data_IF_388687259959
#
_entry.id   IF_388687259959
#
_cell.length_a   1.000
_cell.length_b   1.000
_cell.length_c   1.000
_cell.angle_alpha   90.00
_cell.angle_beta   90.00
_cell.angle_gamma   90.00
#
_symmetry.space_group_name_H-M   'P 1'
#
loop_
_entity.id
_entity.type
_entity.pdbx_description
1 polymer ?
#
# COMPACT_ATOMS: atom_id res chain seq x y z
N UNK A 1 -23.27 -5.48 26.56
CA UNK A 1 -24.26 -5.43 25.72
C UNK A 1 -23.87 -5.53 24.11
N UNK A 2 -22.88 -5.69 23.55
CA UNK A 2 -22.51 -6.05 22.04
C UNK A 2 -23.10 -7.64 21.66
N UNK A 3 -23.50 -8.11 21.46
CA UNK A 3 -23.63 -9.47 21.59
C UNK A 3 -25.28 -9.59 20.72
N UNK A 4 -26.18 -8.54 21.19
CA UNK A 4 -27.35 -8.29 20.94
C UNK A 4 -27.80 -8.39 19.33
N UNK A 5 -27.10 -6.99 18.70
CA UNK A 5 -27.04 -6.09 17.07
C UNK A 5 -26.77 -7.14 16.10
N UNK A 6 -25.72 -7.47 16.62
CA UNK A 6 -25.71 -8.90 15.36
C UNK A 6 -26.00 -9.75 15.51
N UNK A 7 -26.48 -10.55 15.95
CA UNK A 7 -27.49 -11.81 15.93
C UNK A 7 -28.63 -11.32 14.59
N UNK A 8 -28.40 -12.36 13.94
CA UNK A 8 -29.67 -12.69 12.37
C UNK A 8 -30.69 -12.08 12.96
N UNK A 9 -31.56 -12.53 13.60
CA UNK A 9 -32.80 -13.10 14.56
C UNK A 9 -32.79 -11.14 14.71
N UNK A 10 -32.29 -10.50 15.42
CA UNK A 10 -32.18 -8.88 15.67
C UNK A 10 -32.69 -8.20 14.07
N UNK A 11 -31.36 -8.33 13.13
CA UNK A 11 -31.35 -7.70 11.83
C UNK A 11 -33.29 -8.14 11.32
N UNK A 12 -33.30 -8.99 11.19
CA UNK A 12 -34.77 -9.77 10.55
C UNK A 12 -35.54 -8.81 11.41
N UNK A 13 -36.17 -9.06 12.79
CA UNK A 13 -37.17 -7.93 13.52
C UNK A 13 -36.77 -6.91 13.15
N UNK A 14 -35.79 -6.02 13.08
CA UNK A 14 -35.56 -4.75 12.57
C UNK A 14 -35.91 -4.41 11.62
N UNK A 15 -36.04 -5.10 10.36
CA UNK A 15 -35.97 -5.33 8.89
C UNK A 15 -37.60 -5.19 9.22
N UNK A 16 -38.35 -6.39 9.63
CA UNK A 16 -39.96 -6.22 9.82
C UNK A 16 -40.70 -4.88 10.45
N UNK A 17 -39.75 -4.72 11.58
CA UNK A 17 -40.37 -3.05 12.13
C UNK A 17 -40.42 -2.05 11.12
N UNK A 18 -39.30 -1.90 10.49
CA UNK A 18 -39.04 -0.88 9.58
C UNK A 18 -40.27 -0.73 8.56
N UNK A 19 -40.43 -2.33 8.16
CA UNK A 19 -41.80 -2.42 6.78
C UNK A 19 -42.83 -1.84 7.43
N UNK A 20 -43.44 -2.55 8.63
CA UNK A 20 -44.53 -2.12 9.67
C UNK A 20 -44.84 -0.47 9.30
N UNK A 21 -43.17 0.23 9.89
CA UNK A 21 -43.62 1.94 9.86
C UNK A 21 -43.60 2.31 8.33
N UNK A 22 -43.05 1.72 7.40
CA UNK A 22 -42.89 2.28 6.29
C UNK A 22 -44.52 1.93 5.43
N UNK A 23 -45.41 1.14 6.18
CA UNK A 23 -46.74 0.59 5.67
C UNK A 23 -47.86 1.60 6.35
N UNK A 24 -47.13 1.96 7.15
CA UNK A 24 -48.47 3.00 7.86
C UNK A 24 -47.86 4.32 7.45
N UNK A 25 -46.97 4.96 6.62
CA UNK A 25 -46.01 5.95 5.80
C UNK A 25 -47.22 5.87 4.72
N UNK A 26 -46.86 4.85 4.30
CA UNK A 26 -47.85 4.74 3.22
C UNK A 26 -49.51 4.81 2.55
N UNK A 27 -49.89 4.16 4.08
CA UNK A 27 -51.33 4.34 4.00
C UNK A 27 -51.74 5.91 4.22
N UNK A 28 -50.92 6.47 5.42
CA UNK A 28 -50.71 8.37 5.42
C UNK A 28 -50.93 8.70 4.20
N UNK A 29 -50.14 8.00 3.36
CA UNK A 29 -49.93 9.63 1.88
C UNK A 29 -50.79 8.96 1.29
N UNK A 30 -51.38 7.99 1.09
CA UNK A 30 -52.90 7.40 0.26
C UNK A 30 -54.30 8.21 0.61
N UNK A 31 -54.15 7.90 2.11
CA UNK A 31 -55.28 8.81 3.12
C UNK A 31 -55.34 10.46 2.36
N UNK A 32 -54.13 10.66 2.44
CA UNK A 32 -54.13 12.45 2.11
C UNK A 32 -54.20 12.76 1.04
N UNK A 33 -54.23 11.81 -0.02
CA UNK A 33 -53.91 11.89 -1.83
C UNK A 33 -55.13 11.66 -2.04
N UNK A 34 -56.39 10.91 -1.48
CA UNK A 34 -57.48 10.50 -2.23
C UNK A 34 -58.91 11.53 -1.70
N UNK A 35 -59.33 12.05 -3.10
CA UNK A 35 -59.71 12.48 -3.69
C UNK A 35 -61.26 11.96 -3.60
N UNK A 36 -61.40 11.19 -3.47
CA UNK A 36 -62.23 9.82 -4.29
C UNK A 36 -63.51 10.42 -3.11
N UNK A 37 -64.29 10.51 -3.18
CA UNK A 37 -65.60 10.63 -2.11
C UNK A 37 -65.96 9.06 -1.97
N UNK A 38 -65.39 8.01 -1.33
CA UNK A 38 -65.52 6.86 -1.20
C UNK A 38 -65.22 6.77 0.81
N UNK A 39 -65.39 6.60 1.73
CA UNK A 39 -65.74 6.70 2.37
C UNK A 39 -64.59 5.35 3.54
N UNK A 40 -64.44 4.24 2.66
CA UNK A 40 -63.92 2.99 3.06
C UNK A 40 -62.68 2.52 2.05
N UNK A 41 -62.31 3.09 0.93
CA UNK A 41 -61.51 2.62 0.05
C UNK A 41 -60.24 3.61 -0.18
N UNK A 42 -59.41 4.01 0.55
CA UNK A 42 -58.05 5.10 0.38
C UNK A 42 -56.69 4.48 -0.47
N UNK A 43 -57.05 3.08 -0.92
CA UNK A 43 -56.08 2.73 -1.46
C UNK A 43 -55.93 2.58 -2.86
N UNK A 44 -55.10 2.91 -3.68
CA UNK A 44 -55.61 2.56 -5.14
C UNK A 44 -56.03 0.68 -5.27
N UNK A 45 -55.25 -0.23 -4.88
CA UNK A 45 -55.31 -1.71 -4.90
C UNK A 45 -55.52 -1.90 -3.40
N UNK A 46 -55.81 -3.18 -3.42
CA UNK A 46 -56.06 -3.99 -1.72
C UNK A 46 -54.30 -4.14 -1.63
N UNK A 47 -53.78 -3.72 -0.63
CA UNK A 47 -51.99 -4.28 -0.53
C UNK A 47 -50.89 -3.02 -1.00
N UNK A 48 -51.75 -2.18 -1.79
CA UNK A 48 -50.86 -1.01 -2.38
C UNK A 48 -49.72 -0.70 -1.71
N UNK A 49 -50.05 -0.09 -0.05
CA UNK A 49 -49.28 0.05 1.01
C UNK A 49 -47.86 -0.58 1.34
N UNK A 50 -48.67 -2.20 1.05
CA UNK A 50 -47.84 -2.93 1.53
C UNK A 50 -45.99 -3.24 0.68
N UNK A 51 -46.98 -3.03 -0.75
CA UNK A 51 -45.99 -3.13 -1.94
C UNK A 51 -45.25 -2.36 -1.75
N UNK A 52 -45.69 -1.03 -2.03
CA UNK A 52 -44.78 0.06 -1.94
C UNK A 52 -43.80 0.01 -0.68
N UNK A 53 -44.00 -0.48 0.11
CA UNK A 53 -43.33 0.47 1.97
C UNK A 53 -42.27 -1.00 1.42
N UNK A 54 -42.45 -2.43 1.11
CA UNK A 54 -41.23 -3.24 0.59
C UNK A 54 -40.88 -2.86 -0.41
N UNK A 55 -41.06 -2.39 -1.87
CA UNK A 55 -40.22 -1.58 -2.61
C UNK A 55 -39.61 -0.45 -2.37
N UNK A 56 -40.06 0.51 -1.50
CA UNK A 56 -39.25 1.52 -1.29
C UNK A 56 -38.11 1.08 0.47
N UNK A 57 -38.19 -0.09 0.62
CA UNK A 57 -37.66 -0.94 1.83
C UNK A 57 -36.07 -1.22 1.10
N UNK A 58 -36.08 -1.81 -0.23
CA UNK A 58 -35.37 -2.32 -0.64
C UNK A 58 -34.38 -1.46 -1.31
N UNK A 59 -35.37 -0.45 -2.29
CA UNK A 59 -34.59 1.12 -2.46
C UNK A 59 -33.58 1.35 -1.62
N UNK A 60 -33.95 1.82 -0.48
CA UNK A 60 -33.34 2.22 1.12
C UNK A 60 -32.00 1.38 1.29
N UNK A 61 -32.32 -0.06 1.53
CA UNK A 61 -31.28 -0.93 1.74
C UNK A 61 -29.91 -0.83 0.28
N UNK A 62 -30.46 -0.69 -1.01
CA UNK A 62 -29.63 -0.41 -2.13
C UNK A 62 -28.53 0.50 -2.04
N UNK A 63 -29.48 1.99 -1.97
CA UNK A 63 -28.51 2.94 -1.92
C UNK A 63 -28.13 2.77 -0.41
N UNK A 64 -27.86 2.39 0.74
CA UNK A 64 -27.39 2.35 2.02
C UNK A 64 -25.96 1.46 1.64
N UNK A 65 -26.05 0.13 0.91
CA UNK A 65 -25.10 -0.34 -0.13
C UNK A 65 -24.11 0.29 -0.78
N UNK A 66 -24.92 1.31 -1.28
CA UNK A 66 -24.07 2.07 -2.60
C UNK A 66 -23.07 2.71 -1.95
N UNK A 67 -23.87 3.26 -1.21
CA UNK A 67 -22.95 4.68 -0.21
C UNK A 67 -21.69 4.03 0.13
N UNK A 68 -21.89 2.66 0.87
CA UNK A 68 -20.79 2.34 0.99
C UNK A 68 -19.57 1.65 0.51
N UNK A 69 -19.82 0.97 -1.27
CA UNK A 69 -19.31 0.62 -1.53
C UNK A 69 -18.51 2.12 -2.03
N UNK A 70 -18.68 3.11 -2.23
CA UNK A 70 -18.37 3.96 -3.00
C UNK A 70 -17.10 4.84 -2.09
N UNK A 71 -17.69 4.51 -0.56
CA UNK A 71 -16.54 5.10 0.93
C UNK A 71 -15.20 3.76 0.56
N UNK A 72 -15.52 2.81 0.05
CA UNK A 72 -14.39 1.90 0.47
C UNK A 72 -13.96 2.31 -1.18
N UNK A 73 -14.37 2.45 -2.27
CA UNK A 73 -13.23 2.63 -3.49
C UNK A 73 -12.84 3.92 -3.09
N UNK A 74 -13.16 5.04 -2.09
CA UNK A 74 -12.27 6.11 -2.09
C UNK A 74 -11.11 5.62 -1.12
N UNK A 75 -11.70 5.01 -0.25
CA UNK A 75 -10.42 4.57 1.08
C UNK A 75 -9.41 3.72 0.20
N UNK A 76 -9.73 2.89 -0.66
CA UNK A 76 -8.97 2.24 -1.33
C UNK A 76 -7.96 3.08 -2.33
N UNK A 77 -8.50 4.13 -2.99
CA UNK A 77 -7.82 4.89 -3.68
C UNK A 77 -6.90 5.94 -3.03
N UNK A 78 -7.05 6.38 -1.49
CA UNK A 78 -6.32 6.83 -0.23
C UNK A 78 -5.27 6.22 0.20
N UNK A 79 -5.69 4.82 0.56
CA UNK A 79 -4.51 3.97 0.94
C UNK A 79 -3.57 3.29 -0.07
N UNK A 80 -3.97 3.36 -1.37
CA UNK A 80 -3.15 3.54 -2.38
C UNK A 80 -2.06 4.41 -2.76
N UNK A 81 -2.41 5.64 -2.50
CA UNK A 81 -1.68 6.41 -2.66
C UNK A 81 -0.86 7.05 -1.21
N UNK A 82 -1.58 6.38 -0.34
CA UNK A 82 -0.41 6.37 1.06
C UNK A 82 0.93 5.26 1.07
N UNK A 83 0.43 4.36 0.49
CA UNK A 83 1.80 2.91 -0.05
C UNK A 83 2.61 4.38 -0.76
N UNK A 84 2.17 4.78 -2.10
CA UNK A 84 2.92 4.95 -3.23
C UNK A 84 4.02 6.17 -2.15
N UNK A 85 3.35 6.82 -1.45
CA UNK A 85 3.67 7.96 -1.39
C UNK A 85 5.14 7.48 0.15
N UNK A 86 5.06 6.44 0.54
CA UNK A 86 5.80 5.77 1.74
C UNK A 86 6.44 4.84 1.33
N UNK A 87 6.27 4.35 0.38
CA UNK A 87 7.57 3.43 -0.93
C UNK A 87 8.41 4.61 -1.21
N UNK A 88 7.74 5.59 -2.07
CA UNK A 88 9.12 7.05 -2.31
C UNK A 88 9.70 7.29 -1.25
N UNK A 89 9.51 7.67 0.30
CA UNK A 89 9.99 7.98 1.24
C UNK A 89 11.40 7.00 1.48
N UNK A 90 10.90 5.76 1.65
CA UNK A 90 11.83 4.35 1.42
C UNK A 90 12.85 4.46 0.25
N UNK A 91 12.50 4.54 -0.98
CA UNK A 91 13.51 4.90 -1.85
C UNK A 91 14.49 6.05 -1.73
N UNK A 92 13.85 7.01 -1.15
CA UNK A 92 14.85 8.37 -0.41
C UNK A 92 16.04 8.01 0.11
N UNK A 93 15.59 7.04 1.58
CA UNK A 93 16.19 6.30 2.32
C UNK A 93 17.54 6.03 2.22
N UNK A 94 17.29 4.72 0.91
CA UNK A 94 18.04 4.19 0.15
C UNK A 94 19.34 4.91 -0.56
N UNK A 95 19.08 5.46 -1.23
CA UNK A 95 19.74 6.68 -2.01
C UNK A 95 20.76 7.35 -1.01
N UNK A 96 20.27 7.87 0.08
CA UNK A 96 20.63 8.85 1.25
C UNK A 96 21.98 7.66 1.52
N UNK A 97 21.58 6.29 2.16
CA UNK A 97 22.31 5.86 2.49
C UNK A 97 23.92 5.21 1.47
N UNK A 98 22.86 4.94 0.26
CA UNK A 98 24.35 4.88 -1.05
C UNK A 98 24.88 6.17 -1.32
N UNK A 99 24.33 7.11 -0.90
CA UNK A 99 25.09 8.54 -1.22
C UNK A 99 26.49 8.32 -0.18
N UNK A 100 26.03 8.16 1.40
CA UNK A 100 26.73 8.59 2.57
C UNK A 100 27.78 7.34 2.25
N UNK A 101 27.38 6.22 2.11
CA UNK A 101 28.16 5.39 2.11
C UNK A 101 29.67 5.25 0.86
N UNK A 102 29.26 5.82 -0.12
CA UNK A 102 30.08 5.99 -1.27
C UNK A 102 31.07 7.41 -0.79
N UNK A 103 30.71 8.62 0.20
CA UNK A 103 30.91 9.24 0.57
C UNK A 103 32.09 9.20 2.02
N UNK A 104 31.60 8.05 2.67
CA UNK A 104 32.62 7.39 3.44
C UNK A 104 33.87 6.87 2.95
N UNK A 105 33.47 5.51 1.94
CA UNK A 105 34.30 4.87 0.84
C UNK A 105 35.21 5.73 0.09
N UNK A 106 35.11 7.08 -0.11
CA UNK A 106 35.86 8.02 -1.06
C UNK A 106 36.74 8.39 0.12
N UNK A 107 36.15 8.66 1.51
CA UNK A 107 36.82 9.82 2.32
C UNK A 107 37.63 8.64 3.31
N UNK A 108 37.55 7.37 3.15
CA UNK A 108 38.45 6.49 3.87
C UNK A 108 39.58 6.24 3.19
N UNK A 109 39.44 5.95 1.56
CA UNK A 109 40.31 5.62 0.36
C UNK A 109 41.10 6.80 0.35
N UNK A 110 40.79 7.96 0.73
CA UNK A 110 41.16 10.05 0.22
C UNK A 110 41.73 9.93 1.76
N UNK A 111 41.53 9.08 2.93
CA UNK A 111 42.54 9.30 4.28
C UNK A 111 43.37 8.41 4.35
N UNK A 112 43.40 7.56 3.93
CA UNK A 112 44.07 6.37 3.80
C UNK A 112 45.48 6.94 2.56
N UNK A 113 45.12 7.10 1.73
CA UNK A 113 46.05 8.02 0.31
C UNK A 113 46.78 9.03 1.17
N UNK A 114 46.29 10.53 2.22
CA UNK A 114 46.49 10.79 2.63
C UNK A 114 47.34 10.74 3.66
N UNK A 115 47.11 9.79 4.57
CA UNK A 115 47.67 9.11 5.57
C UNK A 115 48.80 8.73 5.24
N UNK A 116 48.92 7.42 3.72
CA UNK A 116 50.05 7.17 3.57
C UNK A 116 51.22 7.88 2.68
N UNK A 117 50.60 9.23 2.07
CA UNK A 117 51.11 10.04 1.31
C UNK A 117 51.81 11.12 2.57
N UNK A 118 51.66 11.29 3.97
CA UNK A 118 52.00 11.95 4.92
C UNK A 118 53.26 11.32 5.39
N UNK A 119 52.66 9.80 5.77
CA UNK A 119 53.80 8.68 6.22
C UNK A 119 55.18 8.67 5.19
N UNK A 120 54.32 8.48 4.28
CA UNK A 120 56.00 8.76 2.74
C UNK A 120 56.49 10.13 2.80
N UNK A 121 56.02 11.16 3.28
CA UNK A 121 56.50 12.59 3.15
C UNK A 121 57.56 12.69 4.42
N UNK A 122 57.28 12.00 5.89
CA UNK A 122 57.87 11.75 6.39
C UNK A 122 59.01 10.54 6.43
N UNK A 123 58.69 10.16 5.97
CA UNK A 123 59.72 8.61 5.44
C UNK A 123 60.83 9.23 4.42
N UNK A 124 60.14 10.14 3.47
CA UNK A 124 60.99 11.26 2.63
C UNK A 124 61.72 11.68 3.20
N UNK A 125 61.88 12.19 4.78
CA UNK A 125 62.16 13.12 5.52
C UNK A 125 63.59 12.27 6.00
N UNK A 126 63.27 11.10 5.77
CA UNK A 126 64.39 10.17 7.17
C UNK A 126 65.50 9.40 5.63
N UNK A 127 64.96 9.00 4.77
CA UNK A 127 65.84 8.14 3.55
C UNK A 127 66.19 9.08 2.97
N UNK A 128 66.32 10.56 2.76
CA UNK A 128 67.72 11.30 2.01
C UNK A 128 69.30 10.43 2.40
N UNK A 129 68.97 9.48 3.56
CA UNK A 129 70.40 8.97 4.53
C UNK A 129 70.70 7.44 3.78
N UNK A 130 70.61 6.72 2.55
CA UNK A 130 70.77 5.85 2.16
C UNK A 130 70.19 5.59 0.74
N UNK A 131 71.39 5.42 -0.06
CA UNK A 131 71.88 4.95 -1.21
C UNK A 131 70.94 3.86 -1.81
N UNK A 132 70.69 3.51 -2.87
CA UNK A 132 70.70 2.91 -3.90
C UNK A 132 70.71 1.64 -3.85
N UNK A 133 69.43 0.68 -4.19
CA UNK A 133 69.89 -0.33 -5.82
C UNK A 133 68.89 -0.94 -6.02
N UNK A 134 68.92 -1.13 -7.90
CA UNK A 134 68.60 -1.70 -8.91
C UNK A 134 66.95 -2.45 -8.45
N UNK A 135 66.35 -2.33 -10.18
CA UNK A 135 65.26 -2.92 -11.00
C UNK A 135 64.16 -3.43 -10.93
N UNK A 136 63.40 -3.67 -11.72
CA UNK A 136 62.99 -3.59 -13.17
C UNK A 136 61.52 -3.41 -13.60
N UNK A 137 61.34 -3.95 -14.45
CA UNK A 137 60.18 -3.22 -15.48
C UNK A 137 58.88 -3.88 -15.57
N UNK A 138 58.04 -3.31 -16.20
CA UNK A 138 57.12 -3.91 -17.04
C UNK A 138 55.42 -4.03 -16.34
N UNK A 139 54.38 -3.24 -16.70
CA UNK A 139 53.19 -3.59 -17.47
C UNK A 139 52.78 -4.49 -18.57
N UNK A 140 50.94 -4.74 -18.30
CA UNK A 140 50.01 -4.33 -19.45
C UNK A 140 48.55 -4.81 -18.55
N UNK A 141 47.94 -3.60 -19.18
CA UNK A 141 46.73 -3.87 -19.17
C UNK A 141 45.72 -5.14 -20.53
N UNK A 142 44.66 -5.53 -20.08
CA UNK A 142 43.84 -5.16 -21.46
C UNK A 142 42.76 -5.42 -20.57
N UNK A 143 41.44 -4.65 -21.20
CA UNK A 143 40.26 -5.01 -20.97
C UNK A 143 39.31 -6.32 -22.18
N UNK A 144 38.51 -7.34 -21.89
CA UNK A 144 37.64 -7.19 -22.54
C UNK A 144 35.87 -7.29 -22.50
N UNK A 145 35.06 -7.12 -22.49
CA UNK A 145 33.41 -7.67 -22.15
C UNK A 145 33.19 -8.20 -23.25
N UNK A 146 32.23 -9.08 -23.29
CA UNK A 146 31.25 -9.63 -24.36
C UNK A 146 29.88 -10.56 -23.61
N UNK A 147 28.88 -10.59 -23.98
CA UNK A 147 27.62 -10.56 -23.60
C UNK A 147 26.62 -12.12 -23.61
N UNK A 148 25.69 -12.03 -22.65
CA UNK A 148 24.85 -13.77 -23.34
C UNK A 148 23.76 -13.74 -22.38
N UNK A 149 22.12 -13.14 -22.02
CA UNK A 149 21.40 -13.17 -22.79
C UNK A 149 20.29 -13.97 -21.98
N UNK A 150 18.97 -13.64 -21.83
CA UNK A 150 17.91 -14.13 -21.52
C UNK A 150 17.17 -14.46 -19.76
N UNK A 151 16.25 -14.05 -19.44
CA UNK A 151 15.36 -13.54 -20.12
C UNK A 151 13.91 -13.26 -19.19
N UNK A 152 13.22 -12.28 -18.98
CA UNK A 152 11.94 -12.29 -18.71
C UNK A 152 10.83 -12.79 -17.94
N UNK A 153 10.54 -12.05 -16.68
CA UNK A 153 9.12 -12.24 -16.08
C UNK A 153 8.99 -10.52 -15.65
N UNK A 154 8.25 -10.16 -16.55
CA UNK A 154 7.82 -8.46 -15.71
C UNK A 154 6.46 -8.47 -15.02
N UNK A 155 6.69 -8.75 -14.15
CA UNK A 155 5.20 -7.35 -13.45
C UNK A 155 5.29 -7.93 -11.55
N UNK A 156 4.83 -8.75 -11.44
CA UNK A 156 4.90 -9.38 -10.30
C UNK A 156 6.51 -9.09 -9.34
N UNK A 157 7.56 -10.06 -10.17
CA UNK A 157 8.55 -9.74 -10.14
C UNK A 157 9.17 -8.43 -9.67
N UNK A 158 8.66 -7.24 -10.60
CA UNK A 158 9.39 -6.14 -9.82
C UNK A 158 9.31 -5.19 -8.57
N UNK A 159 8.18 -6.10 -8.08
CA UNK A 159 8.47 -5.81 -6.35
C UNK A 159 9.20 -6.45 -5.53
N UNK A 160 9.02 -7.98 -6.35
CA UNK A 160 10.16 -8.87 -5.68
C UNK A 160 11.66 -8.55 -5.79
N UNK A 161 11.69 -8.30 -6.98
CA UNK A 161 13.07 -7.86 -7.16
C UNK A 161 13.94 -6.64 -6.93
N UNK A 162 12.83 -5.45 -6.66
CA UNK A 162 13.08 -4.52 -6.12
C UNK A 162 13.46 -4.88 -4.84
N UNK A 163 12.53 -5.38 -3.98
CA UNK A 163 13.01 -6.02 -2.42
C UNK A 163 14.08 -6.72 -2.11
N UNK A 164 14.29 -7.87 -3.31
CA UNK A 164 15.38 -8.71 -3.47
C UNK A 164 16.66 -7.68 -3.48
N UNK A 165 16.65 -6.94 -4.20
CA UNK A 165 17.95 -5.91 -4.62
C UNK A 165 18.23 -5.00 -3.86
N UNK A 166 17.21 -4.48 -3.16
CA UNK A 166 17.10 -3.55 -2.21
C UNK A 166 18.09 -4.31 -1.03
N UNK A 167 17.45 -5.77 -0.71
CA UNK A 167 17.91 -6.91 0.51
C UNK A 167 19.24 -6.76 0.33
N UNK A 168 19.56 -7.21 -1.03
CA UNK A 168 20.61 -7.46 -0.86
C UNK A 168 22.06 -6.02 -1.29
N UNK A 169 21.62 -4.65 -1.60
CA UNK A 169 22.10 -3.87 -1.41
C UNK A 169 22.29 -3.61 0.13
N UNK A 170 21.26 -3.45 0.97
CA UNK A 170 21.69 -3.48 2.15
C UNK A 170 22.38 -4.30 2.61
N UNK A 171 22.10 -5.85 2.71
CA UNK A 171 23.27 -7.02 3.05
C UNK A 171 25.00 -6.77 2.67
N UNK A 172 24.80 -6.57 1.42
CA UNK A 172 26.20 -5.54 0.72
C UNK A 172 27.02 -4.60 1.74
N UNK A 173 25.86 -3.20 1.54
CA UNK A 173 26.28 -2.31 2.59
C UNK A 173 26.90 -2.65 3.83
N UNK A 174 25.72 -3.62 4.79
CA UNK A 174 26.23 -3.99 6.25
C UNK A 174 27.18 -5.07 6.43
N UNK A 175 27.87 -5.68 5.12
CA UNK A 175 29.02 -6.14 4.50
C UNK A 175 30.35 -5.67 4.78
N UNK A 176 30.08 -4.99 3.74
CA UNK A 176 31.23 -3.76 3.58
C UNK A 176 31.53 -2.63 4.25
N UNK A 177 30.35 -2.11 4.81
CA UNK A 177 30.89 -1.01 6.09
C UNK A 177 30.87 -1.85 7.42
N UNK A 178 30.76 -3.52 7.60
CA UNK A 178 30.71 -3.00 9.08
C UNK A 178 31.79 -3.40 10.11
N UNK A 179 32.90 -3.48 9.54
CA UNK A 179 34.46 -3.01 9.76
C UNK A 179 34.23 -1.41 10.10
N UNK A 180 33.79 -0.68 9.38
CA UNK A 180 33.80 1.12 9.79
C UNK A 180 32.20 2.06 9.80
N UNK A 181 31.49 1.15 9.98
CA UNK A 181 30.53 1.86 9.70
C UNK A 181 29.99 3.14 10.63
N UNK A 182 29.83 4.32 10.65
CA UNK A 182 29.68 5.82 11.20
C UNK A 182 27.66 5.30 11.76
N UNK A 183 27.72 5.89 12.82
CA UNK A 183 26.94 5.55 13.57
C UNK A 183 25.47 6.36 12.89
N UNK A 184 25.91 7.55 11.81
CA UNK A 184 24.29 7.76 10.93
C UNK A 184 24.13 6.90 10.25
N UNK A 185 25.01 5.96 9.33
CA UNK A 185 24.82 4.71 8.81
C UNK A 185 24.07 4.05 9.56
N UNK A 186 24.03 3.43 10.65
CA UNK A 186 23.02 2.04 11.22
C UNK A 186 21.84 3.04 11.58
N UNK A 187 21.80 3.65 11.81
CA UNK A 187 20.65 4.30 12.33
C UNK A 187 19.66 4.76 10.91
N UNK A 188 20.25 5.21 9.34
CA UNK A 188 19.62 5.00 8.37
C UNK A 188 19.17 3.79 7.91
N UNK A 189 19.92 2.65 7.81
CA UNK A 189 19.25 1.48 7.63
C UNK A 189 18.68 1.04 8.96
N UNK A 190 18.65 1.36 10.51
CA UNK A 190 17.49 0.99 11.49
C UNK A 190 15.93 1.79 10.46
N UNK A 191 15.98 3.28 10.13
CA UNK A 191 14.88 4.11 9.78
C UNK A 191 14.32 3.06 8.30
N UNK A 192 15.29 2.60 7.82
CA UNK A 192 14.50 1.86 6.30
C UNK A 192 13.95 1.13 6.68
N UNK A 193 14.38 0.16 7.88
CA UNK A 193 13.98 -1.48 8.26
C UNK A 193 12.53 -0.97 8.68
N UNK A 194 12.42 0.45 9.68
CA UNK A 194 10.91 0.35 10.01
C UNK A 194 9.80 1.00 9.51
N UNK A 195 10.86 1.36 7.97
CA UNK A 195 9.78 2.52 7.16
C UNK A 195 9.39 1.18 6.33
N UNK A 196 10.27 -0.02 6.16
CA UNK A 196 9.58 -1.41 4.99
C UNK A 196 8.68 -2.18 6.37
N UNK A 197 8.65 -2.03 7.39
CA UNK A 197 7.35 -2.70 8.10
C UNK A 197 6.10 -1.60 8.03
N UNK A 198 6.40 -0.37 8.18
CA UNK A 198 5.28 0.28 7.55
C UNK A 198 4.26 0.59 6.33
N UNK A 199 5.20 0.27 5.23
CA UNK A 199 4.94 -0.08 3.94
C UNK A 199 4.11 -1.26 3.88
N UNK A 200 4.33 -2.44 4.71
CA UNK A 200 4.10 -3.42 4.34
C UNK A 200 2.52 -3.76 5.15
N UNK A 201 2.73 -2.58 6.38
CA UNK A 201 1.65 -3.45 7.07
C UNK A 201 0.33 -2.00 6.49
N UNK A 202 0.68 -1.12 5.88
CA UNK A 202 -0.02 -0.11 5.07
C UNK A 202 -0.61 -1.27 4.00
N UNK A 203 0.20 -1.79 3.03
CA UNK A 203 -0.30 -3.19 1.96
C UNK A 203 -1.12 -3.97 2.55
N UNK A 204 -1.33 -4.56 3.74
CA UNK A 204 -2.06 -5.63 4.62
C UNK A 204 -3.72 -4.65 4.78
N UNK A 205 -3.10 -3.26 5.25
CA UNK A 205 -4.86 -2.44 5.49
C UNK A 205 -5.62 -2.24 3.65
N UNK A 206 -4.46 -2.01 2.81
CA UNK A 206 -5.36 -1.97 1.73
C UNK A 206 -5.82 -3.38 1.29
N UNK A 207 -4.94 -4.19 1.10
CA UNK A 207 -5.57 -5.83 0.85
C UNK A 207 -7.21 -6.11 1.80
N UNK A 208 -7.11 -5.60 3.25
CA UNK A 208 -7.94 -5.42 3.53
C UNK A 208 -9.54 -4.80 3.41
N UNK A 209 -9.01 -3.95 3.03
CA UNK A 209 -9.97 -2.49 2.21
C UNK A 209 -10.77 -3.07 1.14
N UNK A 210 -9.76 -4.02 -0.23
CA UNK A 210 -10.12 -4.34 -1.01
C UNK A 210 -11.05 -5.64 -1.00
N UNK A 211 -10.67 -7.05 -0.04
CA UNK A 211 -11.60 -7.78 0.23
C UNK A 211 -13.08 -7.46 1.07
N UNK A 212 -13.11 -6.48 1.47
CA UNK A 212 -14.03 -5.69 1.85
C UNK A 212 -14.95 -5.44 0.94
N UNK A 213 -14.58 -4.68 0.18
CA UNK A 213 -14.90 -3.98 -1.34
C UNK A 213 -15.47 -5.22 -2.03
N UNK A 214 -15.21 -5.98 -2.36
CA UNK A 214 -14.89 -7.45 -3.07
C UNK A 214 -15.81 -8.09 -2.70
N UNK A 215 -15.71 -8.05 -1.02
CA UNK A 215 -16.89 -8.78 -0.51
C UNK A 215 -18.65 -8.23 -0.90
N UNK A 216 -18.25 -6.74 -0.57
CA UNK A 216 -19.59 -5.95 -0.60
C UNK A 216 -20.29 -6.11 -2.39
N UNK A 217 -19.24 -5.72 -3.00
CA UNK A 217 -19.58 -5.90 -4.34
C UNK A 217 -20.98 -6.90 -4.86
N UNK A 218 -20.83 -8.46 -4.24
CA UNK A 218 -21.17 -9.18 -4.15
C UNK A 218 -22.83 -9.61 -2.60
N UNK A 219 -22.63 -8.16 -2.24
CA UNK A 219 -23.66 -8.37 -1.00
C UNK A 219 -25.14 -8.25 -2.17
N UNK A 220 -26.06 -8.94 -1.63
CA UNK A 220 -27.53 -8.44 -2.28
C UNK A 220 -28.03 -7.05 -1.59
N UNK A 221 -29.06 -6.65 -2.64
CA UNK A 221 -29.39 -6.55 -3.80
C UNK A 221 -28.30 -5.95 -4.98
N UNK A 222 -26.84 -5.50 -4.68
CA UNK A 222 -26.07 -4.75 -5.37
C UNK A 222 -25.56 -6.07 -6.40
N UNK A 223 -25.49 -7.08 -6.22
CA UNK A 223 -24.78 -8.18 -6.87
C UNK A 223 -25.22 -8.08 -8.20
N UNK A 224 -26.63 -8.27 -8.72
CA UNK A 224 -27.25 -8.49 -9.34
C UNK A 224 -26.82 -7.04 -10.31
N UNK A 225 -26.73 -6.09 -9.93
CA UNK A 225 -26.69 -4.87 -11.01
C UNK A 225 -25.12 -4.19 -10.69
N UNK A 226 -24.17 -5.31 -10.42
CA UNK A 226 -23.10 -4.54 -10.07
C UNK A 226 -22.32 -4.37 -11.67
N UNK A 227 -22.30 -5.02 -12.08
CA UNK A 227 -22.38 -4.96 -13.64
C UNK A 227 -23.06 -4.28 -14.78
N UNK A 228 -23.90 -3.61 -14.62
CA UNK A 228 -24.58 -2.53 -15.05
C UNK A 228 -24.27 -1.65 -14.34
N UNK A 229 -23.60 -0.84 -12.83
CA UNK A 229 -23.40 -0.11 -12.43
C UNK A 229 -21.79 0.12 -12.39
N UNK A 230 -21.06 -0.71 -13.11
CA UNK A 230 -19.58 -0.07 -13.69
C UNK A 230 -18.58 -0.60 -11.88
N UNK A 231 -19.19 -1.41 -11.02
CA UNK A 231 -18.53 -2.24 -9.65
C UNK A 231 -18.01 -3.12 -10.40
N UNK A 232 -16.45 -3.28 -10.26
CA UNK A 232 -15.75 -4.29 -10.61
C UNK A 232 -14.52 -4.44 -9.73
N UNK A 233 -13.98 -6.03 -9.18
CA UNK A 233 -13.23 -6.35 -8.40
C UNK A 233 -11.63 -5.51 -8.20
N UNK A 234 -11.47 -4.84 -6.83
CA UNK A 234 -10.22 -4.89 -7.39
C UNK A 234 -9.14 -5.76 -6.94
N UNK A 235 -7.39 -5.18 -7.37
CA UNK A 235 -6.84 -5.96 -7.49
C UNK A 235 -6.06 -6.33 -5.96
N UNK A 236 -5.19 -7.12 -5.34
CA UNK A 236 -4.49 -7.18 -4.35
C UNK A 236 -3.23 -6.85 -4.30
N UNK A 237 -2.42 -5.93 -3.55
CA UNK A 237 -0.98 -5.64 -3.27
C UNK A 237 -0.09 -6.90 -2.92
#
# INVERSE_FOLDING_TARGET
MSNLFNNPFFRIIRGVLIIVLLTLVWLFIFAAFNNSGSETNYEPFQGASIVLAVLSYLIIVFLFQYHKIINLKEYIRSSYSAIEIKEQYVEKLIIQLRELTDKIVDHELKMSIRKSTSELLEEKRSVNNSTNDENEANHSESKRKFYGESGTSSRHEHSSIVEDTKNKILEQIERDTSVTADQSIKDLIAEIKESEVLVANQKLHYNEMVSEYNKAIYSLPLAFFRTTIGLFEKEYL
#
